data_IF_541251175915
#
_entry.id   IF_541251175915
#
_cell.length_a   1.000
_cell.length_b   1.000
_cell.length_c   1.000
_cell.angle_alpha   90.00
_cell.angle_beta   90.00
_cell.angle_gamma   90.00
#
_symmetry.space_group_name_H-M   'P 1'
#
loop_
_entity.id
_entity.type
_entity.pdbx_description
1 polymer ?
#
# COMPACT_ATOMS: atom_id res chain seq x y z
N UNK A 1 -69.09 -8.79 -19.16
CA UNK A 1 -69.56 -8.23 -17.76
C UNK A 1 -68.98 -8.42 -16.36
N UNK A 2 -69.83 -7.95 -15.51
CA UNK A 2 -68.63 -6.71 -14.43
C UNK A 2 -69.11 -7.57 -12.96
N UNK A 3 -68.20 -8.52 -12.18
CA UNK A 3 -67.87 -8.22 -10.64
C UNK A 3 -69.09 -9.18 -9.99
N UNK A 4 -69.45 -9.28 -8.46
CA UNK A 4 -68.08 -9.16 -7.58
C UNK A 4 -68.06 -10.15 -6.52
N UNK A 5 -66.58 -10.96 -5.66
CA UNK A 5 -67.53 -10.82 -4.12
C UNK A 5 -66.01 -10.73 -3.73
N UNK A 6 -65.16 -10.12 -3.14
CA UNK A 6 -65.18 -10.19 -1.55
C UNK A 6 -64.09 -10.91 -0.90
N UNK A 7 -63.21 -10.45 0.29
CA UNK A 7 -62.15 -10.87 0.66
C UNK A 7 -62.09 -11.38 1.87
N UNK A 8 -60.73 -12.15 3.02
CA UNK A 8 -60.50 -11.65 3.82
C UNK A 8 -59.44 -12.62 3.98
N UNK A 9 -58.04 -12.26 4.75
CA UNK A 9 -57.20 -12.70 5.43
C UNK A 9 -56.88 -13.73 5.84
N UNK A 10 -55.44 -14.20 6.26
CA UNK A 10 -54.23 -13.26 6.69
C UNK A 10 -53.39 -14.47 6.87
N UNK A 11 -52.14 -14.45 6.82
CA UNK A 11 -50.64 -15.17 6.94
C UNK A 11 -49.62 -13.93 5.84
N UNK A 12 -49.66 -13.00 6.13
CA UNK A 12 -48.90 -12.72 6.98
C UNK A 12 -47.44 -13.23 6.94
N UNK A 13 -46.45 -11.61 6.30
CA UNK A 13 -45.45 -11.13 6.20
C UNK A 13 -44.82 -10.24 5.04
N UNK A 14 -45.02 -9.43 4.64
CA UNK A 14 -44.93 -8.45 3.88
C UNK A 14 -43.25 -7.81 4.16
N UNK A 15 -42.80 -8.36 2.67
CA UNK A 15 -41.40 -7.86 2.02
C UNK A 15 -41.85 -6.53 2.00
N UNK A 16 -41.41 -5.46 3.48
CA UNK A 16 -41.35 -4.52 3.26
C UNK A 16 -39.86 -3.70 2.80
N UNK A 17 -39.99 -2.96 1.72
CA UNK A 17 -38.62 -2.02 1.81
C UNK A 17 -38.59 -1.03 2.78
N UNK A 18 -36.72 -1.42 2.85
CA UNK A 18 -36.48 -1.02 4.12
C UNK A 18 -35.67 0.82 3.05
N UNK A 19 -36.45 1.76 3.43
CA UNK A 19 -36.91 2.96 3.19
C UNK A 19 -35.65 3.66 3.44
N UNK A 20 -34.76 4.03 3.05
CA UNK A 20 -33.60 4.96 3.17
C UNK A 20 -34.29 6.22 4.39
N UNK A 21 -35.44 6.68 4.26
CA UNK A 21 -35.53 7.84 5.33
C UNK A 21 -36.12 7.57 6.60
N UNK A 22 -36.15 6.21 7.27
CA UNK A 22 -36.22 5.34 8.37
C UNK A 22 -34.65 5.48 8.85
N UNK A 23 -33.39 6.06 8.47
CA UNK A 23 -31.79 5.60 9.24
C UNK A 23 -31.77 7.24 9.46
N UNK A 24 -32.77 8.56 10.12
CA UNK A 24 -32.34 9.68 9.97
C UNK A 24 -33.03 9.94 11.61
N UNK A 25 -33.72 9.01 12.08
CA UNK A 25 -35.20 9.75 13.20
C UNK A 25 -33.90 9.27 14.46
N UNK A 26 -32.73 9.21 15.02
CA UNK A 26 -32.69 9.36 16.40
C UNK A 26 -31.28 8.69 16.88
N UNK A 27 -30.42 9.60 17.10
CA UNK A 27 -30.10 10.01 18.76
C UNK A 27 -29.41 11.28 18.73
N UNK A 28 -29.58 12.09 20.11
CA UNK A 28 -28.98 13.29 20.24
C UNK A 28 -27.10 13.07 20.74
N UNK A 29 -26.56 14.56 20.84
CA UNK A 29 -26.19 15.37 21.33
C UNK A 29 -25.21 14.32 22.11
N UNK A 30 -23.79 14.24 22.54
CA UNK A 30 -22.59 13.97 23.55
C UNK A 30 -22.11 15.14 22.53
N UNK A 31 -22.34 16.13 22.51
CA UNK A 31 -21.29 17.19 22.58
C UNK A 31 -20.79 17.57 24.13
N UNK A 32 -19.65 16.59 24.37
CA UNK A 32 -18.64 17.25 25.05
C UNK A 32 -17.19 17.59 24.26
N UNK A 33 -16.93 19.00 24.60
CA UNK A 33 -15.98 19.55 24.17
C UNK A 33 -14.88 19.01 24.63
N UNK A 34 -13.36 18.97 23.64
CA UNK A 34 -12.10 18.25 23.95
C UNK A 34 -11.34 18.23 22.57
N UNK A 35 -11.45 19.96 22.02
CA UNK A 35 -9.89 19.78 21.08
C UNK A 35 -9.65 21.02 22.13
N UNK A 36 -8.61 20.98 22.24
CA UNK A 36 -7.13 20.56 21.40
C UNK A 36 -6.01 20.02 22.03
N UNK A 37 -6.61 18.85 22.64
CA UNK A 37 -4.65 18.20 22.14
C UNK A 37 -4.40 17.91 20.88
N UNK A 38 -3.85 18.82 20.26
CA UNK A 38 -2.50 18.40 19.44
C UNK A 38 -1.81 17.55 19.71
N UNK A 39 -2.27 16.47 19.67
CA UNK A 39 -1.64 15.29 19.68
C UNK A 39 -0.50 15.57 18.77
N UNK A 40 1.17 15.72 19.20
CA UNK A 40 2.09 15.16 18.52
C UNK A 40 1.73 14.05 17.90
N UNK A 41 1.06 14.32 16.24
CA UNK A 41 1.20 13.61 15.35
C UNK A 41 2.44 13.04 15.12
N UNK A 42 2.90 12.27 15.81
CA UNK A 42 4.41 11.70 15.52
C UNK A 42 4.56 11.47 14.06
N UNK A 43 5.23 12.16 13.20
CA UNK A 43 5.69 12.26 12.03
C UNK A 43 5.65 10.79 11.23
N UNK A 44 4.28 10.99 10.64
CA UNK A 44 4.07 9.55 10.13
C UNK A 44 4.92 9.19 9.03
N UNK A 45 5.81 7.74 9.34
CA UNK A 45 6.44 6.73 8.61
C UNK A 45 6.52 6.94 7.60
N UNK A 46 8.13 7.15 6.96
CA UNK A 46 7.87 7.38 5.60
C UNK A 46 7.26 5.93 4.80
N UNK A 47 6.78 5.83 3.74
CA UNK A 47 6.04 4.44 3.25
C UNK A 47 7.00 4.39 2.03
N UNK A 48 8.16 4.81 2.14
CA UNK A 48 9.35 4.19 1.22
C UNK A 48 10.14 3.33 2.19
N UNK A 49 10.28 3.48 3.41
CA UNK A 49 10.72 2.25 4.11
C UNK A 49 9.61 1.15 4.26
N UNK A 50 8.63 1.09 4.31
CA UNK A 50 7.38 0.12 4.38
C UNK A 50 7.44 -0.47 3.29
N UNK A 51 7.42 -0.24 2.59
CA UNK A 51 7.62 -0.69 0.62
C UNK A 51 9.48 -1.62 0.53
N UNK A 52 10.44 -0.69 0.85
CA UNK A 52 11.94 -1.36 1.08
C UNK A 52 11.44 -2.71 1.28
N UNK A 53 11.07 -2.27 3.13
CA UNK A 53 10.89 -4.15 3.80
C UNK A 53 10.21 -4.44 2.94
N UNK A 54 9.29 -4.92 2.50
CA UNK A 54 8.27 -5.31 2.03
C UNK A 54 8.62 -6.10 0.64
N UNK A 55 9.51 -5.09 0.04
CA UNK A 55 10.83 -5.56 -1.30
C UNK A 55 11.39 -6.54 -0.89
N UNK A 56 11.57 -6.37 0.05
CA UNK A 56 13.18 -7.15 0.69
C UNK A 56 12.57 -8.54 1.17
N UNK A 57 11.17 -8.45 1.90
CA UNK A 57 9.89 -9.79 2.01
C UNK A 57 10.28 -10.48 0.68
N UNK A 58 9.62 -10.00 -0.26
CA UNK A 58 9.23 -10.79 -1.31
C UNK A 58 10.58 -11.49 -2.49
N UNK A 59 12.08 -10.63 -2.33
CA UNK A 59 13.32 -10.82 -2.62
C UNK A 59 13.68 -12.47 -1.73
N UNK A 60 13.80 -12.42 -0.52
CA UNK A 60 13.71 -13.40 0.35
C UNK A 60 12.89 -14.47 -0.02
N UNK A 61 11.67 -14.63 -0.34
CA UNK A 61 10.96 -15.67 -0.78
C UNK A 61 10.92 -16.08 -2.56
N UNK A 62 11.50 -14.96 -2.98
CA UNK A 62 11.91 -15.52 -4.25
C UNK A 62 13.13 -16.72 -4.39
N UNK A 63 14.41 -16.10 -3.54
CA UNK A 63 15.41 -16.93 -3.52
C UNK A 63 15.13 -17.93 -2.95
N UNK A 64 14.14 -17.98 -1.65
CA UNK A 64 13.78 -19.27 -1.34
C UNK A 64 13.09 -20.30 -2.30
N UNK A 65 12.63 -19.95 -3.12
CA UNK A 65 11.97 -20.60 -4.25
C UNK A 65 12.59 -21.22 -5.55
N UNK A 66 13.58 -20.10 -5.37
CA UNK A 66 15.02 -20.26 -7.00
C UNK A 66 15.91 -21.34 -6.11
N UNK A 67 16.12 -21.69 -4.82
CA UNK A 67 16.93 -22.18 -4.17
C UNK A 67 16.27 -23.25 -4.38
N UNK A 68 15.19 -23.59 -4.14
CA UNK A 68 14.16 -25.02 -4.49
C UNK A 68 13.74 -25.38 -6.05
N UNK A 69 14.70 -24.68 -6.76
CA UNK A 69 14.44 -25.20 -7.85
C UNK A 69 15.77 -25.85 -8.82
N UNK A 70 15.43 -27.16 -8.85
CA UNK A 70 16.48 -28.09 -9.16
C UNK A 70 16.75 -28.17 -10.56
N UNK A 71 16.29 -27.13 -11.40
CA UNK A 71 16.75 -27.18 -13.11
C UNK A 71 17.08 -25.87 -13.10
N UNK A 72 17.41 -25.06 -12.20
CA UNK A 72 17.64 -23.96 -11.93
C UNK A 72 17.28 -22.81 -13.22
N UNK A 73 16.16 -23.16 -13.64
CA UNK A 73 15.64 -22.07 -14.97
C UNK A 73 14.59 -21.26 -14.33
N UNK A 74 14.25 -21.28 -12.79
CA UNK A 74 13.53 -20.35 -12.07
C UNK A 74 11.96 -19.88 -12.92
N UNK A 75 11.50 -21.04 -13.43
CA UNK A 75 10.30 -21.42 -14.44
C UNK A 75 9.22 -21.77 -13.33
N UNK A 76 9.19 -22.28 -11.91
CA UNK A 76 8.41 -22.94 -10.95
C UNK A 76 7.18 -21.61 -10.78
N UNK A 77 6.43 -22.10 -10.17
CA UNK A 77 4.97 -20.94 -10.32
C UNK A 77 5.46 -20.22 -9.46
N UNK A 78 6.13 -20.61 -8.00
CA UNK A 78 6.60 -19.84 -6.91
C UNK A 78 7.31 -18.93 -7.00
N UNK A 79 8.78 -18.68 -7.73
CA UNK A 79 9.19 -18.21 -8.78
C UNK A 79 8.77 -17.07 -9.35
N UNK A 80 8.29 -17.20 -10.10
CA UNK A 80 7.32 -16.22 -11.48
C UNK A 80 6.33 -15.57 -9.88
N UNK A 81 5.62 -16.20 -9.16
CA UNK A 81 4.75 -15.13 -8.13
C UNK A 81 5.55 -14.54 -7.56
N UNK A 82 6.72 -14.87 -6.85
CA UNK A 82 7.63 -13.64 -6.17
C UNK A 82 8.11 -12.85 -7.20
N UNK A 83 8.47 -12.93 -8.13
CA UNK A 83 9.17 -11.80 -9.51
C UNK A 83 7.92 -11.31 -9.54
N UNK A 84 6.88 -11.01 -10.01
CA UNK A 84 5.62 -10.76 -10.39
C UNK A 84 5.31 -9.71 -8.89
N UNK A 85 5.22 -10.32 -7.56
CA UNK A 85 5.13 -9.16 -6.60
C UNK A 85 6.08 -8.28 -5.98
N UNK A 86 7.54 -8.59 -6.68
CA UNK A 86 8.96 -8.10 -6.38
C UNK A 86 8.62 -6.56 -7.35
N UNK A 87 8.38 -6.55 -9.04
CA UNK A 87 8.18 -5.93 -9.92
C UNK A 87 7.26 -4.91 -9.31
N UNK A 88 6.10 -5.72 -8.37
CA UNK A 88 4.95 -4.70 -8.58
C UNK A 88 5.03 -3.77 -7.66
N UNK A 89 5.87 -4.08 -6.02
CA UNK A 89 6.65 -3.50 -5.32
C UNK A 89 7.66 -2.31 -5.63
N UNK A 90 8.38 -2.34 -6.76
CA UNK A 90 9.50 -1.46 -7.58
C UNK A 90 8.82 -0.88 -8.12
N UNK A 91 7.57 -0.75 -8.91
CA UNK A 91 6.90 -0.01 -9.46
C UNK A 91 6.32 1.32 -8.42
N UNK A 92 6.06 0.57 -7.76
CA UNK A 92 5.54 1.70 -6.06
C UNK A 92 6.41 2.05 -5.26
N UNK A 93 7.96 1.56 -5.29
CA UNK A 93 8.93 2.34 -4.75
C UNK A 93 9.18 3.55 -6.08
N UNK A 94 9.25 3.31 -7.00
CA UNK A 94 9.61 4.05 -8.23
C UNK A 94 8.70 5.32 -7.93
N UNK A 95 7.34 4.89 -8.03
CA UNK A 95 6.22 6.38 -7.97
C UNK A 95 6.11 6.65 -6.38
N UNK A 96 6.58 5.80 -5.40
CA UNK A 96 7.15 6.72 -3.84
C UNK A 96 8.05 7.91 -3.54
N UNK A 97 7.48 9.45 -3.30
CA UNK A 97 8.35 10.43 -2.89
C UNK A 97 8.80 10.14 -1.70
N UNK A 98 10.56 10.24 -1.64
CA UNK A 98 10.88 10.22 -0.40
C UNK A 98 10.93 11.33 0.59
N UNK A 99 10.63 11.21 2.07
CA UNK A 99 10.33 12.61 2.71
C UNK A 99 10.94 12.79 3.61
N UNK A 100 11.48 11.81 4.28
CA UNK A 100 12.43 11.57 4.98
C UNK A 100 13.78 11.08 5.17
N UNK A 101 14.64 11.35 5.79
CA UNK A 101 16.33 11.05 5.84
C UNK A 101 16.39 9.21 5.91
N UNK A 102 15.45 8.82 6.53
CA UNK A 102 15.00 7.30 6.81
C UNK A 102 14.83 6.66 5.78
N UNK A 103 13.73 7.65 4.87
CA UNK A 103 13.18 7.17 3.44
C UNK A 103 14.16 7.26 2.42
N UNK A 104 15.03 8.35 2.26
CA UNK A 104 16.36 8.36 1.25
C UNK A 104 17.11 6.64 2.20
N UNK A 105 17.65 6.29 3.33
CA UNK A 105 18.46 5.50 3.39
C UNK A 105 17.67 3.92 3.31
N UNK A 106 16.39 4.19 3.26
CA UNK A 106 15.84 2.55 2.66
C UNK A 106 16.12 3.19 1.04
N UNK A 107 15.91 3.38 0.26
CA UNK A 107 15.77 3.76 -1.12
C UNK A 107 17.22 3.64 -1.78
N UNK A 108 18.37 3.96 -0.82
CA UNK A 108 19.73 3.14 -0.98
C UNK A 108 20.17 2.17 -0.63
N UNK A 109 19.47 1.30 0.29
CA UNK A 109 19.68 0.22 1.02
C UNK A 109 19.13 -0.82 -0.66
N UNK A 110 17.64 -0.29 -0.89
CA UNK A 110 17.13 -1.21 -2.15
C UNK A 110 17.96 -1.20 -2.71
N UNK A 111 18.47 0.12 -3.75
CA UNK A 111 19.48 0.24 -4.80
C UNK A 111 20.43 -0.41 -4.52
N UNK A 112 21.00 -1.10 -3.45
CA UNK A 112 22.48 -1.82 -3.27
C UNK A 112 22.16 -3.16 -3.19
N UNK A 113 20.45 -3.48 -2.67
CA UNK A 113 20.45 -4.85 -2.21
C UNK A 113 19.87 -5.60 -3.69
N UNK A 114 19.28 -4.59 -4.20
CA UNK A 114 18.27 -5.03 -5.65
C UNK A 114 19.02 -5.06 -7.00
N UNK A 115 20.39 -4.68 -6.70
CA UNK A 115 21.33 -4.71 -7.92
C UNK A 115 21.99 -6.07 -7.47
N UNK A 116 21.30 -7.02 -9.01
CA UNK A 116 21.97 -8.15 -9.14
C UNK A 116 23.10 -8.30 -9.57
N UNK A 117 24.18 -7.24 -8.91
CA UNK A 117 25.40 -7.20 -9.19
C UNK A 117 25.87 -9.03 -8.89
N UNK A 118 26.21 -9.56 -10.10
CA UNK A 118 27.02 -10.72 -9.83
C UNK A 118 28.53 -10.68 -9.83
N UNK A 119 28.78 -10.58 -8.42
CA UNK A 119 29.71 -10.80 -7.24
C UNK A 119 30.86 -9.76 -7.97
N UNK A 120 30.91 -9.19 -9.00
CA UNK A 120 32.09 -8.23 -9.35
C UNK A 120 32.20 -6.86 -9.92
N UNK A 121 30.99 -6.12 -9.21
CA UNK A 121 30.64 -4.80 -9.38
C UNK A 121 30.71 -4.17 -7.98
N UNK A 122 31.05 -3.19 -7.18
CA UNK A 122 31.60 -2.66 -5.88
C UNK A 122 30.49 -1.30 -5.97
N UNK A 123 30.01 -1.09 -7.10
CA UNK A 123 28.91 -0.34 -7.36
C UNK A 123 27.49 -0.43 -7.61
N UNK A 124 26.71 0.06 -7.43
CA UNK A 124 25.11 -0.32 -7.45
C UNK A 124 24.75 0.21 -9.08
N UNK A 125 24.41 -0.20 -9.64
CA UNK A 125 23.73 0.65 -10.91
C UNK A 125 22.21 1.18 -10.31
N UNK A 126 23.06 2.87 -10.74
CA UNK A 126 21.97 3.55 -9.74
C UNK A 126 20.85 3.73 -11.52
N UNK A 127 19.26 3.48 -10.78
CA UNK A 127 18.66 3.71 -12.13
C UNK A 127 18.15 5.50 -12.25
N UNK A 128 18.08 5.81 -13.67
CA UNK A 128 18.10 7.30 -13.77
C UNK A 128 16.80 8.18 -12.47
N UNK A 129 15.96 7.00 -12.71
CA UNK A 129 14.34 7.71 -11.68
C UNK A 129 15.07 7.66 -10.37
N UNK A 130 16.10 7.08 -9.90
CA UNK A 130 16.14 7.45 -8.40
C UNK A 130 17.18 8.45 -8.39
N UNK A 131 17.78 8.89 -8.91
CA UNK A 131 18.70 10.14 -9.46
C UNK A 131 18.21 10.84 -8.88
N UNK A 132 17.23 11.17 -10.08
CA UNK A 132 15.72 12.58 -9.90
C UNK A 132 15.27 12.36 -9.12
N UNK A 133 14.86 11.37 -8.12
CA UNK A 133 14.24 11.45 -6.73
C UNK A 133 14.65 12.02 -5.87
N UNK A 134 16.43 11.17 -5.70
CA UNK A 134 17.22 12.02 -4.59
C UNK A 134 17.86 13.39 -4.40
N UNK A 135 17.29 13.87 -6.17
CA UNK A 135 18.00 14.92 -6.81
C UNK A 135 16.77 15.90 -6.09
N UNK A 136 15.47 15.60 -6.14
CA UNK A 136 14.23 16.36 -6.08
C UNK A 136 13.89 16.46 -4.11
N UNK A 137 14.46 15.31 -3.46
CA UNK A 137 14.75 15.09 -2.18
C UNK A 137 15.63 16.21 -1.59
N UNK A 138 17.10 16.22 -2.24
CA UNK A 138 17.91 16.65 -1.67
C UNK A 138 17.62 18.92 -1.87
N UNK A 139 17.43 18.98 -2.97
CA UNK A 139 16.74 20.23 -3.04
C UNK A 139 15.49 20.93 -2.05
N UNK A 140 14.50 19.53 -1.71
CA UNK A 140 13.19 20.31 -0.64
C UNK A 140 14.22 19.90 0.66
N UNK A 141 15.08 19.74 0.71
CA UNK A 141 15.68 19.98 2.28
C UNK A 141 16.34 22.13 2.55
N UNK A 142 16.94 22.40 1.37
CA UNK A 142 17.74 23.23 1.50
C UNK A 142 16.47 24.22 1.36
N UNK A 143 15.38 24.28 0.87
CA UNK A 143 14.13 25.10 1.07
C UNK A 143 13.46 25.25 2.20
N UNK A 144 13.46 24.91 2.95
CA UNK A 144 12.50 25.08 4.45
C UNK A 144 13.43 25.86 5.80
N UNK A 145 14.69 26.67 5.47
CA UNK A 145 15.17 27.38 6.01
C UNK A 145 14.73 28.87 5.79
N UNK A 146 13.95 29.37 5.52
CA UNK A 146 13.16 30.61 5.55
C UNK A 146 12.40 31.05 6.51
#
# INVERSE_FOLDING_TARGET
MPNPHIPAAATGLPIETLSRRALVAGLPALVMAALPAALDAAPAPDPMVALVARWGRARAHWRAAAAADLDGNFETRACKFWERQEYAIQALIEATPIRTVEGLGALCHFLFAGNNNFENDPWPDVPRWALVKVRAWAASQIGGAA
#
